data_IF_397946790458
#
_entry.id   IF_397946790458
#
_cell.length_a   1.000
_cell.length_b   1.000
_cell.length_c   1.000
_cell.angle_alpha   90.00
_cell.angle_beta   90.00
_cell.angle_gamma   90.00
#
_symmetry.space_group_name_H-M   'P 1'
#
loop_
_entity.id
_entity.type
_entity.pdbx_description
1 polymer ?
#
# COMPACT_ATOMS: atom_id res chain seq x y z
N UNK A 1 18.95 -3.81 -3.51
CA UNK A 1 18.83 -3.73 -5.08
C UNK A 1 19.21 -3.14 -5.20
N UNK A 2 20.34 -3.24 -6.69
CA UNK A 2 20.92 -2.85 -7.83
C UNK A 2 21.13 -1.56 -7.62
N UNK A 3 20.06 -0.54 -7.11
CA UNK A 3 19.54 0.31 -7.69
C UNK A 3 18.41 0.96 -6.92
N UNK A 4 18.76 2.25 -5.90
CA UNK A 4 17.24 2.62 -5.08
C UNK A 4 15.57 2.53 -6.57
N UNK A 5 14.96 1.69 -6.03
CA UNK A 5 13.38 2.09 -6.71
C UNK A 5 12.61 2.91 -7.05
N UNK A 6 12.13 2.99 -8.24
CA UNK A 6 11.75 4.32 -8.85
C UNK A 6 10.06 3.80 -7.89
N UNK A 7 8.91 4.64 -7.76
CA UNK A 7 7.50 4.71 -7.75
C UNK A 7 6.93 4.28 -8.29
N UNK A 8 7.16 3.96 -9.77
CA UNK A 8 6.16 3.05 -10.93
C UNK A 8 7.16 2.14 -11.01
N UNK A 9 7.95 1.44 -10.10
CA UNK A 9 8.16 0.03 -10.25
C UNK A 9 7.80 -0.63 -9.45
N UNK A 10 7.21 -0.52 -8.19
CA UNK A 10 6.63 -0.70 -6.96
C UNK A 10 5.02 -1.41 -7.35
N UNK A 11 5.12 -2.36 -6.85
CA UNK A 11 3.41 -3.17 -7.42
C UNK A 11 2.53 -2.77 -6.54
N UNK A 12 1.37 -3.07 -6.80
CA UNK A 12 0.41 -2.65 -5.89
C UNK A 12 0.16 -4.42 -4.85
N UNK A 13 0.01 -4.09 -4.01
CA UNK A 13 -0.44 -4.99 -2.92
C UNK A 13 -1.65 -5.26 -2.41
N UNK A 14 -1.61 -6.20 -1.17
CA UNK A 14 -2.87 -6.40 -0.53
C UNK A 14 -2.85 -6.61 0.82
N UNK A 15 -3.78 -6.73 1.85
CA UNK A 15 -3.82 -6.88 3.25
C UNK A 15 -5.30 -7.14 3.68
N UNK A 16 -5.36 -7.78 4.27
CA UNK A 16 -6.65 -7.76 5.15
C UNK A 16 -7.04 -6.93 5.65
N UNK A 17 -8.31 -6.39 5.36
CA UNK A 17 -9.12 -5.16 5.66
C UNK A 17 -9.42 -5.54 7.14
N UNK A 18 -9.61 -6.60 7.41
CA UNK A 18 -10.68 -7.34 8.56
C UNK A 18 -10.02 -7.04 9.97
N UNK A 19 -8.99 -7.30 9.59
CA UNK A 19 -7.86 -6.99 11.32
C UNK A 19 -7.16 -5.81 11.37
N UNK A 20 -7.93 -4.69 10.39
CA UNK A 20 -7.73 -3.12 10.46
C UNK A 20 -8.57 -2.41 10.70
N UNK A 21 -10.32 -3.20 10.87
CA UNK A 21 -11.14 -2.32 10.74
C UNK A 21 -11.53 -1.63 9.54
N UNK A 22 -11.44 -1.84 8.33
CA UNK A 22 -11.06 -1.70 6.86
C UNK A 22 -12.12 -2.50 5.74
N UNK A 23 -12.75 -3.21 6.01
CA UNK A 23 -13.48 -4.09 5.63
C UNK A 23 -14.32 -5.29 6.66
N UNK A 24 -15.45 -5.90 6.18
CA UNK A 24 -16.30 -7.00 7.00
C UNK A 24 -15.67 -8.18 6.35
N UNK A 25 -15.18 -9.35 7.66
CA UNK A 25 -14.74 -10.61 7.21
C UNK A 25 -15.27 -11.37 5.89
N UNK A 26 -16.03 -11.39 5.67
CA UNK A 26 -16.38 -11.57 4.02
C UNK A 26 -16.04 -11.45 2.94
N UNK A 27 -15.43 -10.19 2.78
CA UNK A 27 -15.16 -9.33 1.52
C UNK A 27 -14.12 -8.43 2.12
N UNK A 28 -12.96 -9.11 2.70
CA UNK A 28 -11.59 -8.50 3.55
C UNK A 28 -10.75 -7.56 2.51
N UNK A 29 -10.67 -7.79 1.31
CA UNK A 29 -9.37 -7.33 0.84
C UNK A 29 -9.52 -5.95 0.55
N UNK A 30 -7.81 -5.48 0.78
CA UNK A 30 -7.74 -4.05 0.68
C UNK A 30 -6.79 -4.35 -0.24
N UNK A 31 -6.14 -2.69 -1.50
CA UNK A 31 -5.73 -2.65 -2.36
C UNK A 31 -4.78 -1.22 -1.49
N UNK A 32 -3.12 -2.13 -1.44
CA UNK A 32 -2.07 -0.95 -1.01
C UNK A 32 -1.65 -0.19 -2.58
N UNK A 33 -1.44 1.14 -2.80
CA UNK A 33 -1.61 1.47 -3.98
C UNK A 33 -0.10 2.40 -3.97
N UNK A 34 1.02 2.14 -3.85
CA UNK A 34 2.25 3.32 -4.07
C UNK A 34 2.03 4.50 -3.81
N UNK A 35 2.31 5.47 -3.00
CA UNK A 35 2.55 6.68 -3.14
C UNK A 35 3.29 7.63 -2.94
N UNK A 36 4.67 7.12 -2.60
CA UNK A 36 5.55 7.58 -1.99
C UNK A 36 6.78 6.90 -1.55
N UNK A 37 8.03 6.75 -1.99
CA UNK A 37 9.06 5.73 -1.50
C UNK A 37 10.35 6.04 -0.68
N UNK A 38 10.97 6.05 0.15
CA UNK A 38 12.19 6.42 1.16
C UNK A 38 13.12 5.45 1.44
N UNK A 39 14.20 5.71 1.54
CA UNK A 39 15.10 5.15 2.30
C UNK A 39 14.81 4.34 3.60
N UNK A 40 14.95 3.14 3.60
CA UNK A 40 14.74 2.79 5.83
C UNK A 40 15.48 3.05 6.22
N UNK A 41 16.18 3.45 7.24
CA UNK A 41 16.95 4.34 8.34
C UNK A 41 17.67 3.12 8.98
N UNK A 42 16.66 2.30 9.10
CA UNK A 42 17.23 0.79 10.20
C UNK A 42 17.34 -0.42 9.08
N UNK A 43 17.47 -0.42 7.58
CA UNK A 43 17.81 -1.44 6.78
C UNK A 43 18.65 -1.02 5.87
N UNK A 44 19.96 -1.32 5.74
CA UNK A 44 21.16 -1.83 4.54
C UNK A 44 20.30 -1.75 3.31
N UNK A 45 19.43 -2.25 2.92
CA UNK A 45 19.20 -2.29 1.71
C UNK A 45 17.36 -2.34 1.78
N UNK A 46 16.80 -1.67 2.78
CA UNK A 46 15.28 -1.39 2.52
C UNK A 46 15.23 -0.17 1.99
N UNK A 47 13.74 -0.32 2.22
CA UNK A 47 12.23 0.85 1.60
C UNK A 47 11.37 1.17 2.59
N UNK A 48 10.84 1.96 2.98
CA UNK A 48 9.72 2.64 3.14
C UNK A 48 8.65 3.32 1.98
N UNK A 49 7.69 1.78 1.98
CA UNK A 49 6.72 2.49 0.67
C UNK A 49 5.24 3.25 1.45
N UNK A 50 5.36 4.44 1.54
CA UNK A 50 3.84 4.99 1.83
C UNK A 50 2.59 4.71 0.70
N UNK A 51 1.17 4.05 0.96
CA UNK A 51 0.68 3.41 0.75
C UNK A 51 -0.49 4.37 0.52
N UNK A 52 -1.27 4.66 -0.40
CA UNK A 52 -2.78 5.14 -0.44
C UNK A 52 -3.49 3.56 -0.16
N UNK A 53 -5.32 3.53 0.52
CA UNK A 53 -5.70 2.05 0.62
C UNK A 53 -6.73 2.54 -0.50
N UNK A 54 -7.10 1.56 -1.21
CA UNK A 54 -7.90 1.28 -2.47
C UNK A 54 -8.97 -0.17 -2.04
N UNK A 55 -10.53 -0.04 -3.02
CA UNK A 55 -11.06 -0.95 -2.56
C UNK A 55 -10.34 -2.08 -3.58
N UNK A 56 -10.67 -3.30 -3.25
CA UNK A 56 -10.10 -4.69 -4.14
C UNK A 56 -10.22 -4.35 -5.82
N UNK A 57 -10.84 -3.28 -6.64
CA UNK A 57 -11.09 -2.94 -7.92
C UNK A 57 -9.68 -2.20 -7.78
N UNK A 58 -8.77 -1.80 -6.89
CA UNK A 58 -7.57 -0.77 -7.08
C UNK A 58 -7.63 0.10 -7.80
N UNK A 59 -8.53 0.92 -7.89
CA UNK A 59 -9.17 2.08 -8.28
C UNK A 59 -9.91 3.56 -7.78
N UNK A 60 -10.71 2.53 -7.03
CA UNK A 60 -11.32 3.36 -6.18
C UNK A 60 -10.70 3.44 -4.94
N UNK A 61 -10.89 5.05 -4.54
CA UNK A 61 -10.23 5.29 -3.20
C UNK A 61 -11.18 4.44 -1.87
N UNK A 62 -10.36 3.71 -0.65
CA UNK A 62 -11.05 3.04 -0.02
C UNK A 62 -11.98 4.33 0.97
N UNK A 63 -13.04 4.10 1.37
CA UNK A 63 -13.71 5.30 2.73
C UNK A 63 -13.00 6.37 3.35
N UNK A 64 -12.25 5.56 3.92
CA UNK A 64 -10.64 5.82 4.71
C UNK A 64 -9.47 6.41 4.38
N UNK A 65 -9.36 6.09 3.17
CA UNK A 65 -8.46 7.39 2.25
C UNK A 65 -8.63 8.69 2.07
N UNK A 66 -7.95 9.51 3.07
CA UNK A 66 -8.10 11.25 2.98
C UNK A 66 -6.93 11.40 2.01
N UNK A 67 -6.08 10.83 1.02
CA UNK A 67 -4.86 11.29 0.90
C UNK A 67 -5.51 11.67 -0.84
N UNK A 68 -6.87 10.70 -1.31
CA UNK A 68 -7.33 10.86 -2.44
C UNK A 68 -7.35 12.75 -3.38
#
# INVERSE_FOLDING_TARGET
>A
FDAFPTLEQLPLWGFDGSSTQQAEGRSSDCVLKPVAVYPDPVRTNGALVMCEVMMPDGKTPHPSNTRA
#
